data_IF_650260309483
#
_entry.id   IF_650260309483
#
_cell.length_a   1.000
_cell.length_b   1.000
_cell.length_c   1.000
_cell.angle_alpha   90.00
_cell.angle_beta   90.00
_cell.angle_gamma   90.00
#
_symmetry.space_group_name_H-M   'P 1'
#
loop_
_entity.id
_entity.type
_entity.pdbx_description
1 polymer ?
#
# COMPACT_ATOMS: atom_id res chain seq x y z
N UNK A 1 -15.16 -11.29 -8.09
CA UNK A 1 -14.34 -10.03 -8.39
C UNK A 1 -13.23 -9.99 -7.52
N UNK A 2 -11.67 -9.78 -8.38
CA UNK A 2 -10.78 -8.99 -7.70
C UNK A 2 -10.48 -7.90 -7.48
N UNK A 3 -10.11 -7.49 -6.17
CA UNK A 3 -9.75 -5.66 -6.23
C UNK A 3 -8.26 -5.75 -6.00
N UNK A 4 -7.46 -4.59 -6.77
CA UNK A 4 -6.57 -4.60 -6.60
C UNK A 4 -6.01 -3.29 -5.61
N UNK A 5 -4.77 -3.70 -5.18
CA UNK A 5 -4.25 -2.67 -3.81
C UNK A 5 -3.75 -1.43 -4.55
N UNK A 6 -4.01 0.15 -3.91
CA UNK A 6 -4.10 0.67 -4.92
C UNK A 6 -1.93 1.12 -4.06
N UNK A 7 -1.48 2.03 -4.98
CA UNK A 7 -0.01 2.18 -4.55
C UNK A 7 0.54 3.78 -4.61
N UNK A 8 1.45 3.93 -3.98
CA UNK A 8 1.73 5.38 -4.21
C UNK A 8 1.98 6.17 -5.57
N UNK A 9 1.15 7.39 -5.88
CA UNK A 9 1.62 7.69 -7.14
C UNK A 9 -0.40 7.60 -7.51
N UNK A 10 -1.00 6.63 -7.83
CA UNK A 10 -2.06 6.32 -7.86
C UNK A 10 -2.92 7.18 -8.25
N UNK A 11 -3.93 7.64 -9.41
CA UNK A 11 -4.82 8.63 -9.62
C UNK A 11 -6.21 8.33 -8.65
N UNK A 12 -7.11 8.93 -8.43
CA UNK A 12 -8.24 9.18 -7.86
C UNK A 12 -8.91 9.59 -8.99
N UNK A 13 -10.59 9.29 -9.01
CA UNK A 13 -11.57 9.87 -9.80
C UNK A 13 -11.50 11.40 -9.41
N UNK A 14 -10.90 12.36 -9.07
CA UNK A 14 -11.25 13.30 -9.12
C UNK A 14 -9.82 14.34 -10.02
N UNK A 15 -8.93 13.49 -10.09
CA UNK A 15 -7.47 13.86 -10.84
C UNK A 15 -6.72 14.36 -9.64
N UNK A 16 -6.69 13.58 -8.24
CA UNK A 16 -5.59 13.63 -7.06
C UNK A 16 -5.02 13.18 -7.91
N UNK A 17 -3.87 12.08 -6.54
CA UNK A 17 -3.35 11.37 -6.58
C UNK A 17 -3.22 11.00 -5.26
N UNK A 18 -2.52 9.83 -5.03
CA UNK A 18 -2.56 9.02 -3.70
C UNK A 18 -0.92 9.12 -3.40
N UNK A 19 -1.05 9.58 -2.05
CA UNK A 19 0.76 9.43 -1.45
C UNK A 19 0.26 8.25 -0.38
N UNK A 20 1.03 7.64 -0.65
CA UNK A 20 0.61 6.05 -0.11
C UNK A 20 2.30 5.90 0.79
N UNK A 21 2.41 5.45 1.89
CA UNK A 21 3.42 5.13 2.51
C UNK A 21 3.49 3.66 3.34
N UNK A 22 3.96 2.53 3.53
CA UNK A 22 4.13 1.47 3.96
C UNK A 22 5.69 0.80 3.55
N UNK A 23 5.89 -0.57 4.43
CA UNK A 23 7.16 -0.92 3.96
C UNK A 23 6.37 -2.26 3.11
N UNK A 24 5.43 -2.50 2.22
CA UNK A 24 5.06 -3.04 1.28
C UNK A 24 5.53 -2.39 -0.52
N UNK A 25 5.71 -2.74 -0.81
CA UNK A 25 6.20 -2.33 -2.21
C UNK A 25 5.83 -3.08 -3.24
N UNK A 26 5.24 -3.13 -4.40
CA UNK A 26 4.74 -3.52 -5.90
C UNK A 26 6.41 -3.62 -6.50
N UNK A 27 6.29 -4.46 -7.71
CA UNK A 27 7.54 -5.06 -8.73
C UNK A 27 8.06 -3.59 -9.53
N UNK A 28 7.32 -2.14 -9.46
CA UNK A 28 7.81 -1.10 -9.56
C UNK A 28 8.28 -0.27 -8.60
N UNK A 29 8.50 -0.86 -7.41
CA UNK A 29 9.02 -0.30 -6.39
C UNK A 29 8.51 0.64 -6.14
N UNK A 30 6.98 0.98 -5.94
CA UNK A 30 5.79 1.63 -5.41
C UNK A 30 5.28 1.48 -4.23
N UNK A 31 5.04 2.21 -3.09
CA UNK A 31 5.07 1.42 -1.80
C UNK A 31 3.63 1.09 -2.20
N UNK A 32 3.05 0.21 -1.10
CA UNK A 32 1.16 0.27 -1.50
C UNK A 32 0.31 1.15 -0.52
N UNK A 33 -0.36 1.29 -0.03
CA UNK A 33 -1.46 2.99 0.06
C UNK A 33 -2.44 1.77 1.35
N UNK A 34 -1.77 2.82 3.01
CA UNK A 34 -2.67 2.28 3.99
C UNK A 34 -3.83 2.77 4.48
N UNK A 35 -4.70 2.30 5.24
CA UNK A 35 -5.82 3.44 5.69
C UNK A 35 -5.26 5.32 6.50
N UNK A 36 -3.79 5.14 6.96
CA UNK A 36 -3.45 5.94 7.37
C UNK A 36 -2.69 7.43 6.48
N UNK A 37 -2.53 6.73 5.28
CA UNK A 37 -2.51 7.72 4.28
C UNK A 37 -2.97 8.33 3.72
N UNK A 38 -3.01 9.74 2.86
CA UNK A 38 -3.92 10.56 2.39
C UNK A 38 -4.00 10.63 0.59
N UNK A 39 -4.93 10.91 0.28
CA UNK A 39 -5.11 11.34 -1.38
C UNK A 39 -5.28 12.89 -1.49
N UNK A 40 -4.65 13.51 -2.35
CA UNK A 40 -5.31 14.64 -3.24
C UNK A 40 -6.71 14.58 -3.70
N UNK A 41 -7.43 15.53 -3.54
CA UNK A 41 -8.67 16.03 -4.57
C UNK A 41 -8.27 16.92 -5.49
N UNK A 42 -9.14 16.39 -6.67
CA UNK A 42 -8.97 17.60 -7.66
C UNK A 42 -9.67 18.96 -7.21
N UNK A 43 -11.30 18.58 -6.85
CA UNK A 43 -12.07 19.63 -6.25
C UNK A 43 -11.87 20.00 -4.98
N UNK A 44 -10.98 19.64 -4.02
CA UNK A 44 -11.06 20.14 -2.65
C UNK A 44 -9.80 20.17 -2.47
N UNK A 45 -8.61 21.34 -2.23
CA UNK A 45 -7.93 21.58 -1.59
C UNK A 45 -6.94 20.81 -0.39
N UNK A 46 -6.26 20.09 -0.46
CA UNK A 46 -5.95 19.62 0.50
C UNK A 46 -5.54 18.01 0.45
N UNK A 47 -4.84 17.19 1.45
CA UNK A 47 -4.56 15.52 1.43
C UNK A 47 -5.60 15.14 2.67
N UNK A 48 -6.62 14.41 1.90
CA UNK A 48 -7.26 13.85 2.74
C UNK A 48 -7.27 12.56 3.57
N UNK A 49 -7.69 11.56 4.16
CA UNK A 49 -7.25 10.29 4.62
C UNK A 49 -8.29 9.28 3.85
N UNK A 50 -7.31 8.10 3.79
CA UNK A 50 -8.33 6.94 2.95
C UNK A 50 -9.11 5.98 3.42
N UNK A 51 -9.61 5.38 3.33
CA UNK A 51 -10.70 4.78 4.59
C UNK A 51 -10.51 3.68 4.78
N UNK A 52 -9.70 2.90 3.79
CA UNK A 52 -8.91 1.38 3.64
C UNK A 52 -10.20 0.50 4.19
N UNK A 53 -10.67 -0.07 3.02
CA UNK A 53 -11.58 -1.30 3.33
C UNK A 53 -11.34 -2.58 3.45
N UNK A 54 -9.59 -2.57 3.28
CA UNK A 54 -9.07 -4.48 2.50
C UNK A 54 -8.79 -5.07 4.15
N UNK A 55 -10.21 -5.55 4.84
CA UNK A 55 -9.85 -6.21 6.30
C UNK A 55 -9.46 -7.31 5.69
N UNK A 56 -8.99 -7.99 4.69
CA UNK A 56 -7.89 -9.28 5.06
C UNK A 56 -6.71 -8.95 4.62
N UNK A 57 -6.64 -7.89 4.25
CA UNK A 57 -4.98 -7.20 4.53
C UNK A 57 -4.82 -6.11 5.22
N UNK A 58 -3.69 -6.59 6.64
CA UNK A 58 -4.01 -5.70 7.81
C UNK A 58 -2.25 -5.31 7.98
N UNK A 59 -1.74 -4.40 7.93
CA UNK A 59 -0.32 -3.99 8.35
C UNK A 59 -0.36 -3.04 9.86
N UNK A 60 0.04 -4.03 10.91
CA UNK A 60 -0.03 -3.06 12.38
C UNK A 60 -1.93 -3.00 12.80
N UNK A 61 -2.37 -3.87 12.59
CA UNK A 61 -3.69 -3.56 12.72
C UNK A 61 -4.52 -2.23 11.72
N UNK A 62 -3.55 -1.84 10.59
CA UNK A 62 -4.23 -0.71 9.64
C UNK A 62 -4.74 -1.64 8.12
N UNK A 63 -6.03 -1.62 7.99
CA UNK A 63 -5.74 -1.69 6.62
C UNK A 63 -5.67 -1.19 5.42
N UNK A 64 -5.00 -1.95 4.70
CA UNK A 64 -4.48 -1.74 3.05
C UNK A 64 -5.61 -1.20 2.57
N UNK A 65 -5.29 0.07 1.44
CA UNK A 65 -6.30 0.61 0.29
C UNK A 65 -6.93 -0.31 -0.77
N UNK A 66 -7.78 -0.64 -1.27
CA UNK A 66 -8.86 -1.29 -2.57
C UNK A 66 -8.80 0.03 -3.42
N UNK A 67 -8.91 -0.83 -4.58
CA UNK A 67 -9.71 -0.28 -5.83
C UNK A 67 -11.23 0.68 -5.45
N UNK A 68 -11.27 1.20 -5.88
CA UNK A 68 -12.46 1.97 -5.19
C UNK A 68 -12.91 2.53 -3.73
N UNK A 69 -11.58 2.58 -3.26
CA UNK A 69 -11.87 2.97 -1.91
C UNK A 69 -12.10 4.19 -1.68
N UNK A 70 -13.13 5.11 -1.04
CA UNK A 70 -13.45 6.40 -0.53
C UNK A 70 -12.39 6.88 -0.02
N UNK A 71 -12.14 8.48 -0.19
CA UNK A 71 -11.28 9.31 0.38
C UNK A 71 -12.51 10.30 1.07
N UNK A 72 -11.73 10.41 2.39
CA UNK A 72 -12.72 11.34 3.61
C UNK A 72 -12.49 12.73 3.09
N UNK A 73 -13.09 13.53 1.84
CA UNK A 73 -12.66 14.64 1.80
C UNK A 73 -14.25 15.12 1.85
N UNK A 74 -14.89 16.53 2.17
CA UNK A 74 -16.10 16.74 2.23
C UNK A 74 -16.67 16.62 1.01
N UNK A 75 -15.86 16.63 -0.20
CA UNK A 75 -16.68 15.93 -1.57
C UNK A 75 -17.61 15.29 -1.41
N UNK A 76 -16.96 14.03 -0.57
CA UNK A 76 -17.35 12.78 -0.65
C UNK A 76 -17.46 12.07 -2.14
N UNK A 77 -16.95 12.05 -3.37
CA UNK A 77 -17.05 11.96 -4.49
C UNK A 77 -15.71 11.22 -4.81
N UNK A 78 -14.33 11.63 -4.04
CA UNK A 78 -13.65 11.26 -4.62
C UNK A 78 -13.06 9.29 -3.81
N UNK A 79 -12.69 8.80 -4.88
CA UNK A 79 -12.38 7.53 -4.77
C UNK A 79 -11.19 7.16 -5.49
N UNK A 80 -9.89 6.30 -4.82
CA UNK A 80 -8.91 5.95 -5.43
C UNK A 80 -9.25 4.88 -6.31
N UNK A 81 -8.07 4.56 -7.16
CA UNK A 81 -8.39 4.24 -8.59
C UNK A 81 -6.70 3.36 -8.68
N UNK A 82 -6.74 2.24 -8.21
CA UNK A 82 -5.74 1.20 -8.36
C UNK A 82 -5.03 1.38 -9.87
N UNK A 83 -3.76 1.34 -10.19
CA UNK A 83 -3.10 1.36 -11.37
C UNK A 83 -3.55 -0.30 -11.80
N UNK A 84 -3.50 -0.27 -13.34
CA UNK A 84 -4.05 -1.63 -14.30
C UNK A 84 -2.76 -2.61 -13.69
N UNK A 85 -1.72 -1.94 -13.87
CA UNK A 85 -0.50 -2.59 -13.45
C UNK A 85 0.00 -3.27 -12.09
N UNK A 86 -1.37 -2.64 -10.87
CA UNK A 86 -0.83 -3.13 -9.64
C UNK A 86 -1.30 -5.31 -9.75
N UNK A 87 -0.18 -5.62 -9.08
CA UNK A 87 -0.50 -7.17 -8.93
C UNK A 87 -0.87 -7.66 -7.91
N UNK A 88 -0.84 -6.60 -6.57
CA UNK A 88 -1.29 -7.52 -5.46
C UNK A 88 -3.03 -7.39 -5.68
N UNK A 89 -3.73 -8.50 -5.15
CA UNK A 89 -5.11 -8.68 -5.54
C UNK A 89 -5.71 -9.33 -4.02
N UNK A 90 -6.90 -8.78 -3.50
CA UNK A 90 -7.93 -8.57 -2.48
C UNK A 90 -8.62 -9.20 -2.57
N UNK A 91 -9.10 -10.54 -2.41
CA UNK A 91 -10.23 -11.46 -2.53
C UNK A 91 -11.50 -10.77 -1.91
N UNK A 92 -12.44 -10.42 -1.99
CA UNK A 92 -13.48 -9.92 -0.72
C UNK A 92 -14.41 -11.03 -0.85
N UNK A 93 -14.62 -12.17 -0.07
CA UNK A 93 -15.39 -13.21 -0.07
C UNK A 93 -16.33 -12.67 0.64
N UNK A 94 -17.67 -12.01 0.35
CA UNK A 94 -18.55 -11.35 0.46
C UNK A 94 -19.21 -12.66 0.78
N UNK A 95 -19.39 -13.22 2.12
CA UNK A 95 -19.89 -14.30 3.31
C UNK A 95 -18.88 -15.18 3.96
N UNK A 96 -18.26 -14.81 4.88
CA UNK A 96 -18.25 -15.51 6.36
C UNK A 96 -17.17 -15.23 6.74
N UNK A 97 -17.22 -15.05 8.53
CA UNK A 97 -16.17 -14.25 9.57
C UNK A 97 -14.73 -14.41 9.52
N UNK A 98 -14.38 -13.66 10.51
CA UNK A 98 -13.21 -13.26 9.70
C UNK A 98 -12.18 -14.88 10.55
N UNK A 99 -11.40 -15.60 8.94
CA UNK A 99 -10.39 -16.19 9.50
C UNK A 99 -9.57 -15.48 8.30
N UNK A 100 -8.41 -15.37 8.56
CA UNK A 100 -7.21 -14.83 7.70
C UNK A 100 -6.92 -16.27 6.60
N UNK A 101 -7.76 -15.93 5.37
CA UNK A 101 -7.62 -17.02 4.83
C UNK A 101 -7.15 -16.14 3.01
N UNK A 102 -6.02 -16.71 2.59
CA UNK A 102 -5.45 -16.60 1.28
C UNK A 102 -5.29 -15.42 0.39
N UNK A 103 -4.69 -14.44 1.01
CA UNK A 103 -3.83 -13.63 -0.81
C UNK A 103 -3.24 -14.16 -1.38
N UNK A 104 -3.80 -14.65 -2.11
CA UNK A 104 -2.54 -15.85 -3.42
C UNK A 104 -1.26 -15.03 -3.62
N UNK A 105 -0.55 -14.94 -3.05
CA UNK A 105 1.02 -14.60 -3.39
C UNK A 105 1.08 -15.56 -4.67
N UNK A 106 0.76 -14.36 -5.53
CA UNK A 106 1.02 -14.96 -7.21
C UNK A 106 2.32 -13.83 -6.84
N UNK A 107 3.62 -14.89 -6.58
CA UNK A 107 5.15 -14.38 -6.54
C UNK A 107 5.51 -13.07 -6.83
N UNK A 108 5.12 -12.22 -5.77
CA UNK A 108 6.36 -11.95 -5.12
C UNK A 108 7.20 -11.78 -4.48
N UNK A 109 8.59 -12.39 -5.02
CA UNK A 109 9.79 -13.04 -4.56
C UNK A 109 10.03 -12.06 -3.21
N UNK A 110 9.75 -12.98 -2.34
CA UNK A 110 9.97 -12.92 -0.79
C UNK A 110 11.37 -11.48 -0.88
N UNK A 111 11.07 -10.64 -0.55
CA UNK A 111 12.22 -9.75 -0.43
C UNK A 111 13.50 -9.99 -0.28
N UNK A 112 14.36 -10.65 -0.78
CA UNK A 112 15.60 -11.47 -0.43
C UNK A 112 16.05 -9.58 -0.19
N UNK A 113 16.60 -9.51 0.93
CA UNK A 113 17.50 -9.10 1.41
C UNK A 113 17.24 -6.96 1.17
N UNK A 114 16.70 -6.74 2.35
CA UNK A 114 16.35 -5.17 2.75
C UNK A 114 17.62 -5.10 3.79
N UNK A 115 18.17 -6.87 4.83
CA UNK A 115 18.95 -6.89 5.33
C UNK A 115 20.42 -7.03 5.28
N UNK A 116 20.99 -7.10 3.52
CA UNK A 116 22.03 -7.43 3.09
C UNK A 116 22.80 -5.34 3.25
N UNK A 117 22.26 -4.75 2.69
CA UNK A 117 22.99 -3.60 1.79
C UNK A 117 22.72 -2.58 3.70
N UNK A 118 22.37 -3.24 4.20
CA UNK A 118 22.82 -1.59 5.74
C UNK A 118 23.98 -2.95 6.52
N UNK A 119 24.31 -3.57 5.94
CA UNK A 119 25.57 -4.75 6.84
C UNK A 119 27.08 -4.38 6.54
N UNK A 120 27.63 -4.12 5.40
CA UNK A 120 28.88 -3.52 4.88
C UNK A 120 29.54 -1.80 5.50
N UNK A 121 28.75 -1.04 5.94
CA UNK A 121 29.18 0.14 6.34
C UNK A 121 29.97 0.24 8.06
N UNK A 122 28.82 -1.00 8.86
CA UNK A 122 29.67 -0.85 9.73
C UNK A 122 31.00 -1.91 10.20
N UNK A 123 31.61 -2.57 8.98
CA UNK A 123 32.74 -3.30 9.25
C UNK A 123 34.52 -2.59 8.67
N UNK A 124 34.79 -1.55 9.53
CA UNK A 124 36.15 -1.73 9.28
C UNK A 124 36.67 -1.25 11.21
N UNK A 125 36.84 -2.49 11.48
CA UNK A 125 37.33 -2.23 13.22
C UNK A 125 38.86 -1.78 13.16
N UNK A 126 39.29 -0.64 13.37
CA UNK A 126 40.38 -0.01 14.13
C UNK A 126 40.57 -1.73 14.68
N UNK A 127 41.72 -1.97 14.32
CA UNK A 127 42.86 -2.87 14.68
C UNK A 127 44.11 -2.19 14.65
N UNK A 128 44.76 -1.10 16.30
CA UNK A 128 46.22 -1.35 16.31
C UNK A 128 46.89 -2.32 16.60
N UNK A 129 48.18 -2.09 16.61
CA UNK A 129 49.45 -3.30 17.53
C UNK A 129 49.19 -4.70 16.46
N UNK A 130 50.61 -4.74 16.16
CA UNK A 130 52.17 -5.11 16.15
C UNK A 130 52.88 -4.67 15.74
#
# INVERSE_FOLDING_TARGET
MFDRLVADGDRTTTGGEVIGRSDFYNEQGRMYARKENHATCGNCKGGWPIYGTASNWMDDGSPYVKDLDRVLCPCGRNFVLAAGSSNAFCSDSKGEAPAAQRCQEFRVLRSIKKSQLMAEVNRSPNRMAN
#
